data_IF_126466766377
#
_entry.id   IF_126466766377
#
_cell.length_a   1.000
_cell.length_b   1.000
_cell.length_c   1.000
_cell.angle_alpha   90.00
_cell.angle_beta   90.00
_cell.angle_gamma   90.00
#
_symmetry.space_group_name_H-M   'P 1'
#
loop_
_entity.id
_entity.type
_entity.pdbx_description
1 polymer ?
#
# COMPACT_ATOMS: atom_id res chain seq x y z
N UNK A 1 15.45 -6.39 4.66
CA UNK A 1 15.03 -4.69 4.04
C UNK A 1 14.35 -4.22 5.60
N UNK A 2 13.83 -4.17 6.99
CA UNK A 2 13.65 -3.80 8.14
C UNK A 2 14.23 -3.12 8.48
N UNK A 3 15.44 -3.65 8.79
CA UNK A 3 16.61 -3.35 9.49
C UNK A 3 17.17 -2.14 8.66
N UNK A 4 17.40 -1.95 7.48
CA UNK A 4 18.16 -1.17 7.19
C UNK A 4 17.03 0.52 6.39
N UNK A 5 15.87 0.11 6.57
CA UNK A 5 14.95 1.26 6.37
C UNK A 5 15.12 1.90 7.95
N UNK A 6 14.99 1.09 9.16
CA UNK A 6 15.38 1.78 10.67
C UNK A 6 16.47 2.48 10.89
N UNK A 7 17.29 1.66 10.64
CA UNK A 7 18.70 2.17 10.62
C UNK A 7 19.26 3.33 9.78
N UNK A 8 19.01 3.76 8.56
CA UNK A 8 18.89 4.84 7.69
C UNK A 8 17.86 5.94 8.08
N UNK A 9 16.76 5.75 8.84
CA UNK A 9 15.81 6.71 8.80
C UNK A 9 15.12 7.10 7.88
N UNK A 10 14.79 6.02 6.64
CA UNK A 10 13.89 5.57 5.11
C UNK A 10 12.87 5.37 5.80
N UNK A 11 12.25 4.99 6.66
CA UNK A 11 10.76 4.90 6.95
C UNK A 11 9.89 5.81 6.76
N UNK A 12 10.54 7.26 6.49
CA UNK A 12 9.33 8.50 6.10
C UNK A 12 9.44 8.51 4.41
N UNK A 13 10.46 7.39 3.44
CA UNK A 13 9.79 7.01 2.25
C UNK A 13 8.56 6.35 2.11
N UNK A 14 7.64 5.20 2.85
CA UNK A 14 6.87 4.52 3.36
C UNK A 14 5.73 5.20 4.05
N UNK A 15 5.94 5.66 5.22
CA UNK A 15 4.58 6.49 5.58
C UNK A 15 4.69 7.99 5.44
N UNK A 16 3.41 8.37 5.72
CA UNK A 16 2.64 9.19 5.39
C UNK A 16 3.35 10.36 5.81
N UNK A 17 4.34 10.20 6.90
CA UNK A 17 4.79 11.41 7.81
C UNK A 17 6.48 11.70 6.84
N UNK A 18 6.80 11.28 5.54
CA UNK A 18 7.15 12.23 4.90
C UNK A 18 7.04 13.16 4.03
N UNK A 19 7.28 14.37 4.45
CA UNK A 19 6.95 15.61 3.51
C UNK A 19 8.06 15.47 1.77
N UNK A 20 7.07 15.22 0.55
CA UNK A 20 8.32 15.66 -0.45
C UNK A 20 8.33 16.65 -0.44
N UNK A 21 10.36 16.97 -0.44
CA UNK A 21 10.48 18.37 -1.04
C UNK A 21 10.15 18.97 -2.20
N UNK A 22 10.19 20.39 -2.13
CA UNK A 22 9.99 20.95 -3.43
C UNK A 22 11.39 20.61 -3.97
N UNK A 23 11.36 20.68 -5.43
CA UNK A 23 12.23 20.60 -6.16
C UNK A 23 13.01 22.19 -5.96
N UNK A 24 12.21 23.49 -6.75
CA UNK A 24 12.77 24.87 -6.46
C UNK A 24 12.80 25.16 -5.07
N UNK A 25 12.74 26.21 -4.71
CA UNK A 25 12.85 27.07 -3.82
C UNK A 25 13.38 28.69 -4.06
N UNK A 26 11.99 29.99 -4.26
CA UNK A 26 12.42 31.21 -4.41
C UNK A 26 13.35 31.38 -3.33
N UNK A 27 14.82 32.37 -3.97
CA UNK A 27 15.67 32.42 -3.17
C UNK A 27 15.56 34.21 -3.65
N UNK A 28 14.73 35.17 -2.64
CA UNK A 28 15.31 36.28 -3.59
C UNK A 28 13.58 36.50 -4.31
N UNK A 29 14.49 36.58 -5.76
CA UNK A 29 13.71 36.72 -6.99
C UNK A 29 14.16 35.93 -8.03
N UNK A 30 14.95 34.42 -7.57
CA UNK A 30 15.10 33.21 -8.31
C UNK A 30 15.04 32.54 -7.73
N UNK A 31 14.46 31.08 -9.13
CA UNK A 31 13.98 30.00 -8.95
C UNK A 31 15.16 29.51 -8.48
N UNK A 32 15.72 28.59 -7.74
CA UNK A 32 17.16 28.10 -7.38
C UNK A 32 16.62 26.55 -7.32
N UNK A 33 17.53 25.40 -7.75
CA UNK A 33 17.41 24.00 -7.18
C UNK A 33 17.73 23.94 -5.49
N UNK A 34 16.64 22.74 -5.01
CA UNK A 34 16.28 22.90 -3.72
C UNK A 34 17.50 21.26 -3.44
N UNK A 35 18.46 21.69 -2.58
CA UNK A 35 19.23 20.91 -2.32
C UNK A 35 18.84 19.39 -1.67
N UNK A 36 17.86 20.09 -0.43
CA UNK A 36 17.01 18.52 0.22
C UNK A 36 16.43 17.63 -0.72
N UNK A 37 15.20 18.25 -2.19
CA UNK A 37 14.72 17.24 -3.14
C UNK A 37 16.18 16.18 -3.34
N UNK A 38 16.99 16.87 -4.05
CA UNK A 38 18.55 16.08 -4.42
C UNK A 38 18.72 14.60 -3.43
N UNK A 39 19.00 15.18 -1.99
CA UNK A 39 19.19 14.05 -1.44
C UNK A 39 17.89 13.06 -1.29
N UNK A 40 16.47 13.85 -1.16
CA UNK A 40 15.53 12.96 -1.15
C UNK A 40 15.19 11.50 -2.26
N UNK A 41 15.42 12.11 -3.35
CA UNK A 41 15.17 11.55 -4.67
C UNK A 41 16.43 10.30 -5.35
N UNK A 42 17.54 10.63 -4.38
CA UNK A 42 18.61 9.84 -4.28
C UNK A 42 18.31 8.67 -3.35
N UNK A 43 17.94 8.88 -2.33
CA UNK A 43 17.17 8.13 -0.93
C UNK A 43 16.03 7.38 -2.07
N UNK A 44 14.94 7.74 -2.40
CA UNK A 44 13.70 7.59 -2.93
C UNK A 44 14.14 6.36 -4.13
N UNK A 45 14.70 7.02 -4.86
CA UNK A 45 14.80 6.09 -6.21
C UNK A 45 16.02 4.62 -5.60
N UNK A 46 17.25 4.76 -4.19
CA UNK A 46 18.03 3.61 -3.95
C UNK A 46 16.73 2.19 -3.63
N UNK A 47 16.09 3.24 -2.45
CA UNK A 47 14.79 2.18 -2.18
C UNK A 47 13.60 1.48 -2.95
N UNK A 48 13.29 2.38 -4.16
CA UNK A 48 12.00 2.00 -5.08
C UNK A 48 13.07 0.59 -6.03
N UNK A 49 14.62 1.17 -6.15
CA UNK A 49 14.92 -0.18 -6.53
C UNK A 49 15.41 -1.48 -5.59
N UNK A 50 15.50 -1.27 -4.47
CA UNK A 50 15.47 -2.11 -3.41
C UNK A 50 14.39 -3.07 -3.50
N UNK A 51 13.27 -2.27 -3.51
CA UNK A 51 11.94 -2.91 -3.69
C UNK A 51 11.68 -3.30 -5.06
N UNK A 52 12.14 -3.13 -5.69
CA UNK A 52 11.66 -3.70 -7.46
C UNK A 52 12.47 -4.99 -7.61
N UNK A 53 13.47 -5.51 -6.89
CA UNK A 53 14.14 -6.11 -6.70
C UNK A 53 13.73 -7.50 -5.70
N UNK A 54 13.14 -6.80 -4.86
CA UNK A 54 12.52 -7.48 -3.66
C UNK A 54 11.18 -8.44 -4.32
N UNK A 55 11.00 -7.79 -5.57
CA UNK A 55 9.09 -7.94 -5.70
C UNK A 55 9.47 -9.12 -6.67
N UNK A 56 8.09 -10.15 -7.01
CA UNK A 56 7.93 -11.28 -7.73
C UNK A 56 8.16 -10.94 -9.32
N UNK A 57 8.53 -11.46 -10.45
CA UNK A 57 9.00 -10.63 -11.38
C UNK A 57 7.11 -10.76 -12.01
N UNK A 58 6.47 -11.53 -11.55
CA UNK A 58 5.00 -11.62 -12.22
C UNK A 58 4.33 -10.42 -11.64
N UNK A 59 4.58 -9.73 -10.73
CA UNK A 59 4.18 -8.26 -10.33
C UNK A 59 5.21 -7.12 -10.68
N UNK A 60 6.26 -7.49 -11.68
CA UNK A 60 7.03 -6.00 -11.85
C UNK A 60 5.93 -5.21 -12.90
N UNK A 61 5.17 -5.39 -13.66
CA UNK A 61 4.16 -4.48 -14.39
C UNK A 61 3.87 -3.30 -13.64
N UNK A 62 3.38 -3.71 -12.45
CA UNK A 62 2.91 -2.50 -11.09
C UNK A 62 3.60 -1.95 -10.82
N UNK A 63 4.79 -2.05 -10.64
CA UNK A 63 5.99 -0.61 -10.56
C UNK A 63 6.21 -0.21 -11.80
N UNK A 64 5.85 -0.37 -12.98
CA UNK A 64 6.09 0.65 -14.17
C UNK A 64 5.60 1.69 -14.29
N UNK A 65 4.41 2.23 -13.50
CA UNK A 65 3.51 3.44 -13.49
C UNK A 65 3.82 4.03 -12.39
N UNK A 66 4.66 3.55 -11.58
CA UNK A 66 5.15 4.35 -10.19
C UNK A 66 6.30 5.14 -10.35
N UNK A 67 6.23 6.47 -9.52
CA UNK A 67 7.29 7.15 -10.02
C UNK A 67 8.27 7.31 -8.79
N UNK A 68 7.60 6.91 -7.60
CA UNK A 68 7.80 6.82 -5.80
C UNK A 68 8.25 5.76 -5.13
N UNK A 69 8.69 5.83 -4.44
CA UNK A 69 8.80 4.24 -3.65
C UNK A 69 7.38 4.23 -2.73
N UNK A 70 6.61 5.71 -2.30
CA UNK A 70 5.47 5.47 -1.67
C UNK A 70 4.38 4.67 -2.49
N UNK A 71 3.84 5.73 -3.60
CA UNK A 71 3.47 5.06 -4.48
C UNK A 71 3.76 3.21 -5.10
N UNK A 72 4.47 2.79 -5.14
CA UNK A 72 4.99 1.57 -5.22
C UNK A 72 4.03 0.38 -4.07
N UNK A 73 4.78 1.42 -2.76
CA UNK A 73 4.60 0.70 -1.67
C UNK A 73 3.14 0.35 -1.64
N UNK A 74 2.15 1.90 -1.73
CA UNK A 74 0.79 1.89 -1.80
C UNK A 74 0.11 1.03 -2.71
N UNK A 75 0.91 0.91 -3.89
CA UNK A 75 -0.01 0.09 -4.82
C UNK A 75 0.11 -1.95 -4.19
N UNK A 76 1.42 -1.92 -3.89
CA UNK A 76 1.83 -3.16 -3.24
C UNK A 76 1.27 -3.56 -1.94
N UNK A 77 1.10 -3.07 -1.16
CA UNK A 77 0.31 -2.76 0.00
C UNK A 77 -1.32 -3.44 -0.49
N UNK A 78 -1.79 -2.44 -1.08
CA UNK A 78 -3.25 -2.53 -1.58
C UNK A 78 -3.40 -4.02 -2.60
N UNK A 79 -2.88 -4.42 -3.30
CA UNK A 79 -2.46 -5.30 -4.04
C UNK A 79 -2.75 -6.83 -2.88
N UNK A 80 -2.05 -7.05 -2.18
CA UNK A 80 -1.82 -7.87 -1.06
C UNK A 80 -2.79 -7.59 -0.15
N UNK A 81 -3.35 -6.86 0.30
CA UNK A 81 -4.23 -6.55 1.05
C UNK A 81 -5.66 -7.08 0.16
N UNK A 82 -5.96 -7.16 -0.88
CA UNK A 82 -7.22 -7.55 -1.60
C UNK A 82 -7.45 -8.63 -1.84
N UNK A 83 -6.67 -9.69 -1.54
CA UNK A 83 -7.36 -10.71 -1.82
C UNK A 83 -7.63 -11.50 0.01
N UNK A 84 -6.95 -10.91 0.98
CA UNK A 84 -6.83 -11.07 2.20
C UNK A 84 -8.41 -10.38 2.70
N UNK A 85 -8.86 -9.43 1.95
CA UNK A 85 -9.90 -8.89 2.51
C UNK A 85 -11.05 -9.85 1.66
N UNK A 86 -10.85 -10.13 0.84
CA UNK A 86 -11.52 -10.85 -0.13
C UNK A 86 -12.39 -12.29 0.93
N UNK A 87 -11.01 -12.90 1.53
CA UNK A 87 -10.94 -14.33 2.03
C UNK A 87 -11.92 -14.00 3.28
N UNK A 88 -11.43 -12.74 4.38
CA UNK A 88 -12.30 -12.51 5.31
C UNK A 88 -13.75 -12.06 4.92
N UNK A 89 -14.17 -11.60 3.80
CA UNK A 89 -15.24 -11.20 3.81
C UNK A 89 -15.93 -12.69 3.35
N UNK A 90 -15.60 -13.51 2.53
CA UNK A 90 -15.90 -15.07 2.46
C UNK A 90 -15.76 -15.81 3.89
N UNK A 91 -15.15 -15.53 5.09
CA UNK A 91 -15.29 -16.29 5.92
C UNK A 91 -16.23 -15.44 7.21
N UNK A 92 -16.37 -14.51 6.56
CA UNK A 92 -17.74 -13.34 7.08
C UNK A 92 -19.40 -13.75 6.88
N UNK A 93 -19.15 -14.56 5.44
CA UNK A 93 -20.50 -15.12 4.98
C UNK A 93 -20.66 -16.38 5.81
N UNK A 94 -19.41 -17.13 5.55
CA UNK A 94 -19.94 -18.43 6.00
C UNK A 94 -20.13 -18.54 7.48
N UNK A 95 -19.43 -17.41 8.23
CA UNK A 95 -19.72 -17.61 9.77
C UNK A 95 -21.36 -16.70 10.08
N UNK A 96 -21.73 -15.94 8.86
CA UNK A 96 -22.97 -15.61 9.52
C UNK A 96 -24.17 -17.16 9.39
N UNK A 97 -24.57 -17.02 10.57
CA UNK A 97 -25.32 -17.89 10.81
C UNK A 97 -26.79 -18.09 9.76
N UNK A 98 -26.75 -19.32 9.33
CA UNK A 98 -27.82 -19.77 8.43
C UNK A 98 -29.24 -19.43 9.18
N UNK A 99 -29.51 -18.21 9.26
CA UNK A 99 -31.14 -17.73 10.29
C UNK A 99 -32.27 -18.01 8.91
N UNK A 100 -31.93 -18.88 7.84
CA UNK A 100 -32.79 -19.52 6.69
C UNK A 100 -33.70 -20.80 6.79
N UNK A 101 -33.27 -21.62 8.34
CA UNK A 101 -33.44 -22.37 8.33
C UNK A 101 -34.12 -23.21 9.72
N UNK A 102 -34.75 -21.85 10.41
CA UNK A 102 -35.44 -21.83 11.41
C UNK A 102 -37.22 -21.80 11.39
N UNK A 103 -37.37 -21.63 10.28
CA UNK A 103 -38.80 -21.21 9.50
C UNK A 103 -39.19 -22.26 8.72
N UNK A 104 -39.47 -23.81 8.95
CA UNK A 104 -40.18 -24.79 8.57
C UNK A 104 -41.62 -24.56 8.72
N UNK A 105 -42.18 -25.33 7.51
CA UNK A 105 -43.89 -25.06 8.14
C UNK A 105 -44.25 -25.54 8.87
N UNK A 106 -44.78 -26.03 9.69
CA UNK A 106 -45.61 -26.86 10.49
C UNK A 106 -46.80 -26.05 11.01
N UNK A 107 -47.94 -25.88 10.13
CA UNK A 107 -49.50 -26.01 10.36
C UNK A 107 -50.24 -26.97 9.53
N UNK A 108 -49.99 -27.86 9.90
CA UNK A 108 -50.83 -29.14 9.62
C UNK A 108 -52.41 -29.05 9.94
N UNK A 109 -53.18 -29.50 9.08
CA UNK A 109 -54.71 -29.55 9.45
C UNK A 109 -54.92 -30.44 10.91
N UNK A 110 -56.38 -29.92 11.79
CA UNK A 110 -57.03 -31.32 12.26
C UNK A 110 -57.40 -31.02 13.82
N UNK A 111 -58.05 -30.37 14.58
CA UNK A 111 -59.30 -30.52 14.47
C UNK A 111 -60.52 -29.78 14.94
#
# INVERSE_FOLDING_TARGET
MQYLLVGYGLSRFIDDSGSLPSQTILKHTETVPHLAYNTWFRQDKLLFDALANTIDKSLGFLLTRTTTTKQAWDILATTYALPSRGHIKKLKLKLKPSQRNLVHPFIKRGY
#
